data_IF_088833492201
#
_entry.id   IF_088833492201
#
_cell.length_a   1.000
_cell.length_b   1.000
_cell.length_c   1.000
_cell.angle_alpha   90.00
_cell.angle_beta   90.00
_cell.angle_gamma   90.00
#
_symmetry.space_group_name_H-M   'P 1'
#
loop_
_entity.id
_entity.type
_entity.pdbx_description
1 polymer ?
#
# COMPACT_ATOMS: atom_id res chain seq x y z
N UNK A 1 -21.91 -37.41 -3.88
CA UNK A 1 -22.44 -36.07 -3.11
C UNK A 1 -21.59 -36.07 -1.94
N UNK A 2 -21.32 -35.15 -0.97
CA UNK A 2 -20.05 -34.68 -0.29
C UNK A 2 -18.65 -34.60 -0.46
N UNK A 3 -18.79 -33.47 -1.23
CA UNK A 3 -17.63 -32.98 -1.43
C UNK A 3 -16.98 -32.58 -0.41
N UNK A 4 -15.63 -33.30 0.25
CA UNK A 4 -15.13 -32.74 1.73
C UNK A 4 -14.48 -31.43 1.54
N UNK A 5 -14.99 -30.31 1.71
CA UNK A 5 -14.91 -29.05 1.57
C UNK A 5 -13.14 -28.66 2.55
N UNK A 6 -12.41 -28.81 1.74
CA UNK A 6 -11.35 -28.86 2.33
C UNK A 6 -10.43 -28.28 2.84
N UNK A 7 -10.24 -28.23 4.23
CA UNK A 7 -9.83 -27.45 5.65
C UNK A 7 -8.47 -27.19 4.88
N UNK A 8 -7.77 -26.21 4.64
CA UNK A 8 -6.20 -25.87 4.34
C UNK A 8 -6.17 -26.15 5.61
N UNK A 9 -5.08 -26.60 6.24
CA UNK A 9 -4.28 -26.47 7.51
C UNK A 9 -3.70 -25.03 7.12
N UNK A 10 -4.08 -23.64 7.80
CA UNK A 10 -3.18 -22.90 8.03
C UNK A 10 -1.85 -23.33 9.17
N UNK A 11 -1.12 -23.72 7.80
CA UNK A 11 0.70 -23.86 8.10
C UNK A 11 1.28 -22.63 9.48
N UNK A 12 1.91 -23.33 10.28
CA UNK A 12 1.99 -22.88 11.40
C UNK A 12 3.01 -21.71 11.36
N UNK A 13 2.04 -20.15 11.40
CA UNK A 13 2.75 -19.04 11.59
C UNK A 13 3.92 -18.69 10.72
N UNK A 14 3.59 -18.51 9.52
CA UNK A 14 4.06 -17.29 8.51
C UNK A 14 3.73 -15.89 8.97
N UNK A 15 4.30 -15.46 9.53
CA UNK A 15 3.64 -13.99 9.30
C UNK A 15 3.25 -13.11 7.81
N UNK A 16 2.27 -13.50 7.56
CA UNK A 16 2.19 -12.90 6.38
C UNK A 16 2.84 -11.32 6.37
N UNK A 17 3.64 -11.31 5.34
CA UNK A 17 4.46 -9.95 5.00
C UNK A 17 3.60 -9.84 4.18
N UNK A 18 3.31 -8.22 4.79
CA UNK A 18 2.50 -7.13 3.73
C UNK A 18 3.13 -6.34 3.40
N UNK A 19 2.56 -5.82 2.23
CA UNK A 19 3.08 -4.59 1.84
C UNK A 19 2.02 -4.28 1.25
N UNK A 20 2.71 -2.40 0.57
CA UNK A 20 1.77 -1.57 0.68
C UNK A 20 2.36 -0.56 -0.34
N UNK A 21 2.26 -0.25 -1.50
CA UNK A 21 2.60 0.15 -2.70
C UNK A 21 1.86 1.62 -2.94
N UNK A 22 2.77 2.22 -3.18
CA UNK A 22 1.96 4.21 -3.72
C UNK A 22 2.77 4.16 -4.84
N UNK A 23 2.34 4.46 -5.68
CA UNK A 23 2.26 5.27 -6.96
C UNK A 23 1.73 6.64 -7.02
N UNK A 24 2.27 7.79 -7.25
CA UNK A 24 1.63 9.15 -7.49
C UNK A 24 1.84 9.65 -8.84
N UNK A 25 0.40 9.77 -9.44
CA UNK A 25 0.50 10.64 -10.83
C UNK A 25 0.20 12.23 -10.59
N UNK A 26 0.86 12.78 -11.08
CA UNK A 26 -0.22 14.05 -11.13
C UNK A 26 -1.11 14.04 -12.88
N UNK A 27 -1.79 15.32 -12.68
CA UNK A 27 -3.21 15.31 -13.42
C UNK A 27 -2.85 15.31 -15.00
N UNK A 28 -1.56 15.41 -15.13
CA UNK A 28 -1.10 14.94 -16.93
C UNK A 28 -0.60 13.76 -16.88
N UNK A 29 -1.16 12.40 -16.04
CA UNK A 29 -0.12 11.57 -16.08
C UNK A 29 1.05 11.15 -15.79
N UNK A 30 2.04 11.69 -15.42
CA UNK A 30 3.37 11.94 -15.10
C UNK A 30 3.41 11.65 -13.22
N UNK A 31 4.80 10.66 -13.49
CA UNK A 31 5.18 10.27 -12.03
C UNK A 31 5.52 11.69 -10.85
N UNK A 32 4.81 11.89 -9.82
CA UNK A 32 5.63 12.57 -8.61
C UNK A 32 6.76 12.51 -8.34
N UNK A 33 7.74 12.45 -8.49
CA UNK A 33 9.08 11.99 -7.23
C UNK A 33 9.17 12.21 -6.30
N UNK A 34 9.99 12.38 -5.64
CA UNK A 34 9.80 13.00 -4.00
C UNK A 34 9.02 13.58 -3.17
N UNK A 35 8.06 12.85 -3.32
CA UNK A 35 6.52 13.88 -2.61
C UNK A 35 6.92 12.91 -1.74
N UNK A 36 6.32 13.48 -0.52
CA UNK A 36 6.54 12.91 0.85
C UNK A 36 5.27 12.59 1.31
N UNK A 37 4.79 11.19 1.76
CA UNK A 37 3.92 10.46 2.18
C UNK A 37 3.61 10.09 3.57
N UNK A 38 2.40 9.81 4.48
CA UNK A 38 2.51 9.72 5.93
C UNK A 38 1.67 8.07 5.00
N UNK A 39 1.72 7.16 5.83
CA UNK A 39 1.38 5.68 6.02
C UNK A 39 0.80 5.69 7.52
N UNK A 40 -0.30 5.70 7.72
CA UNK A 40 -1.54 5.15 9.08
C UNK A 40 -1.22 4.07 8.78
N UNK A 41 -0.45 3.13 9.26
CA UNK A 41 -0.73 1.55 9.66
C UNK A 41 -2.18 1.33 10.52
N UNK A 42 -2.38 0.00 10.35
CA UNK A 42 -4.17 -0.43 11.32
C UNK A 42 -3.88 -0.30 12.73
N UNK A 43 -2.81 -0.83 12.97
CA UNK A 43 -1.97 -0.25 14.55
C UNK A 43 -2.30 1.28 15.37
N UNK A 44 -2.52 2.22 14.21
CA UNK A 44 -2.31 3.48 14.94
C UNK A 44 -0.23 4.43 14.56
N UNK A 45 0.46 3.81 14.08
CA UNK A 45 1.41 4.01 13.93
C UNK A 45 1.73 4.98 12.82
N UNK A 46 2.18 6.01 12.28
CA UNK A 46 1.98 6.79 11.49
C UNK A 46 3.85 6.36 10.60
N UNK A 47 3.79 5.73 9.71
CA UNK A 47 5.30 6.10 8.69
C UNK A 47 5.26 6.88 8.10
N UNK A 48 6.42 7.99 8.25
CA UNK A 48 6.80 9.02 7.06
C UNK A 48 7.52 8.54 6.02
N UNK A 49 8.08 8.99 5.10
CA UNK A 49 8.54 8.48 3.77
C UNK A 49 8.68 9.46 2.76
N UNK A 50 9.35 9.46 1.53
CA UNK A 50 9.67 9.73 0.42
C UNK A 50 9.04 8.72 -0.77
N UNK A 51 8.53 9.64 -2.01
CA UNK A 51 8.79 8.49 -3.00
C UNK A 51 10.01 8.83 -3.50
N UNK A 52 10.13 7.88 -4.42
CA UNK A 52 11.48 7.60 -4.90
C UNK A 52 11.55 8.72 -6.31
N UNK A 53 12.63 8.39 -7.21
CA UNK A 53 12.65 9.04 -8.36
C UNK A 53 11.56 8.74 -9.85
N UNK A 54 10.53 7.61 -9.71
CA UNK A 54 9.80 7.08 -10.02
C UNK A 54 8.31 6.99 -9.52
N UNK A 55 7.83 8.05 -8.66
CA UNK A 55 7.10 8.46 -7.97
C UNK A 55 6.41 7.40 -7.07
N UNK A 56 7.16 6.30 -6.56
CA UNK A 56 7.00 5.15 -6.27
C UNK A 56 7.46 4.74 -4.73
N UNK A 57 6.79 4.45 -4.05
CA UNK A 57 7.26 3.87 -2.73
C UNK A 57 6.23 2.44 -2.24
N UNK A 58 7.71 1.67 -1.44
CA UNK A 58 7.34 0.00 -1.22
C UNK A 58 7.33 0.22 0.32
N UNK A 59 6.08 -0.25 1.33
CA UNK A 59 6.29 -0.24 2.11
C UNK A 59 5.83 -1.43 2.83
N UNK A 60 6.87 -2.21 3.51
CA UNK A 60 6.57 -3.47 4.19
C UNK A 60 5.72 -3.18 5.93
N UNK A 61 4.72 -4.14 5.80
CA UNK A 61 4.30 -4.13 6.91
C UNK A 61 3.77 -5.06 7.37
N UNK A 62 3.93 -5.59 8.53
CA UNK A 62 3.30 -6.91 9.42
C UNK A 62 1.97 -7.28 9.70
N UNK A 63 1.10 -6.13 9.59
CA UNK A 63 0.01 -5.95 10.38
C UNK A 63 -1.03 -6.04 8.98
N UNK A 64 -2.04 -6.78 8.87
CA UNK A 64 -3.04 -6.91 7.61
C UNK A 64 -4.22 -6.04 8.15
N UNK A 65 -5.06 -5.42 7.20
CA UNK A 65 -5.50 -4.19 7.60
C UNK A 65 -5.77 -3.16 6.63
N UNK A 66 -6.63 -2.31 6.95
CA UNK A 66 -6.63 -1.16 6.45
C UNK A 66 -5.87 0.15 7.00
N UNK A 67 -4.98 0.63 5.79
CA UNK A 67 -3.65 1.56 6.03
C UNK A 67 -4.57 3.39 5.47
N UNK A 68 -4.23 4.05 6.31
CA UNK A 68 -4.81 5.73 5.67
C UNK A 68 -3.41 5.91 4.81
N UNK A 69 -2.95 6.15 3.76
CA UNK A 69 -2.51 7.40 2.77
C UNK A 69 -2.67 8.71 2.87
N UNK A 70 -1.96 9.44 3.28
CA UNK A 70 -1.99 11.16 2.85
C UNK A 70 -0.31 11.48 2.68
N UNK A 71 -0.81 12.49 1.75
CA UNK A 71 0.54 13.63 1.15
C UNK A 71 -0.26 15.16 1.86
N UNK A 72 1.30 14.92 2.85
CA UNK A 72 0.99 15.88 3.67
C UNK A 72 1.13 17.82 2.85
N UNK A 73 1.87 17.52 1.90
CA UNK A 73 2.31 18.66 0.53
C UNK A 73 1.05 18.99 -0.37
N UNK A 74 0.23 17.67 -0.04
CA UNK A 74 -1.00 18.07 -1.60
C UNK A 74 -2.02 18.21 -0.78
N UNK A 75 -3.49 19.10 -0.87
CA UNK A 75 -4.01 19.48 -0.74
C UNK A 75 -5.20 18.01 -0.97
N UNK A 76 -5.69 17.52 0.07
CA UNK A 76 -6.53 16.42 0.10
C UNK A 76 -7.64 16.30 -0.88
N UNK A 77 -7.87 17.35 -1.97
CA UNK A 77 -9.09 17.20 -2.51
C UNK A 77 -8.36 17.26 -4.46
N UNK A 78 -6.48 17.47 -4.38
CA UNK A 78 -6.01 17.23 -5.31
C UNK A 78 -5.69 16.04 -5.68
N UNK A 79 -5.94 15.02 -5.13
CA UNK A 79 -5.37 13.92 -5.51
C UNK A 79 -6.66 12.56 -4.64
N UNK A 80 -6.65 11.38 -5.54
CA UNK A 80 -7.82 10.32 -5.06
C UNK A 80 -6.67 9.06 -5.57
N UNK A 81 -7.35 8.37 -4.41
CA UNK A 81 -7.53 6.96 -4.75
C UNK A 81 -7.10 6.09 -5.72
N UNK A 82 -6.47 5.61 -6.53
CA UNK A 82 -6.71 4.50 -7.69
C UNK A 82 -6.56 3.30 -7.17
N UNK A 83 -7.45 2.48 -7.48
CA UNK A 83 -7.14 0.94 -6.93
C UNK A 83 -6.11 0.48 -8.19
N UNK A 84 -5.18 0.01 -8.14
CA UNK A 84 -4.11 -0.97 -8.98
C UNK A 84 -4.43 -2.07 -9.54
N UNK A 85 -4.30 -2.11 -10.34
CA UNK A 85 -4.83 -3.78 -11.21
C UNK A 85 -4.23 -5.15 -10.37
N UNK A 86 -2.98 -4.73 -9.87
CA UNK A 86 -2.05 -6.09 -8.97
C UNK A 86 -1.34 -5.30 -8.48
N UNK A 87 -0.36 -6.18 -8.10
CA UNK A 87 1.02 -5.86 -7.42
C UNK A 87 1.53 -5.92 -8.85
N UNK A 88 2.53 -4.92 -9.12
CA UNK A 88 3.78 -5.01 -10.00
C UNK A 88 4.58 -6.00 -9.75
N UNK A 89 4.60 -6.73 -10.75
CA UNK A 89 6.07 -7.82 -10.92
C UNK A 89 7.29 -7.33 -10.85
N UNK A 90 7.85 -7.47 -9.97
CA UNK A 90 9.45 -7.02 -9.46
C UNK A 90 10.68 -7.26 -10.96
#
# INVERSE_FOLDING_TARGET
MSEASAVQPCSPAEIPSHWVEIELHDDSGFLVPYEEYLLTLPNGEIVAGYLDENGFARIETDTPGNCEITFPNLDARSWKYERSDGPRPL
#
